data_IF_503634432937
#
_entry.id   IF_503634432937
#
_cell.length_a   1.000
_cell.length_b   1.000
_cell.length_c   1.000
_cell.angle_alpha   90.00
_cell.angle_beta   90.00
_cell.angle_gamma   90.00
#
_symmetry.space_group_name_H-M   'P 1'
#
loop_
_entity.id
_entity.type
_entity.pdbx_description
1 polymer ?
#
# COMPACT_ATOMS: atom_id res chain seq x y z
N UNK A 1 -10.90 33.05 -16.46
CA UNK A 1 -11.12 32.63 -16.82
C UNK A 1 -10.30 32.48 -16.04
N UNK A 2 -10.03 32.46 -15.80
CA UNK A 2 -9.90 31.50 -15.20
C UNK A 2 -9.73 31.30 -14.53
N UNK A 3 -10.05 31.73 -14.36
CA UNK A 3 -9.78 30.90 -13.46
C UNK A 3 -9.64 30.12 -12.95
N UNK A 4 -10.08 29.89 -12.54
CA UNK A 4 -9.28 29.03 -12.62
C UNK A 4 -8.93 28.75 -12.49
N UNK A 5 -8.78 28.47 -12.59
CA UNK A 5 -7.87 28.03 -12.46
C UNK A 5 -7.63 27.89 -11.09
N UNK A 6 -7.24 28.19 -11.38
CA UNK A 6 -6.76 28.19 -10.92
C UNK A 6 -6.53 27.27 -10.03
N UNK A 7 -7.42 27.38 -9.74
CA UNK A 7 -7.31 27.13 -9.07
C UNK A 7 -6.66 26.59 -8.43
N UNK A 8 -6.43 26.35 -8.72
CA UNK A 8 -5.79 25.62 -8.58
C UNK A 8 -5.50 25.13 -7.82
N UNK A 9 -5.56 25.07 -8.50
CA UNK A 9 -5.20 24.41 -7.69
C UNK A 9 -4.70 25.33 -6.75
N UNK A 10 -5.36 25.16 -5.87
CA UNK A 10 -4.90 25.15 -5.07
C UNK A 10 -4.55 25.11 -3.89
N UNK A 11 -4.60 24.97 -3.74
CA UNK A 11 -3.66 24.10 -3.98
C UNK A 11 -3.46 23.45 -2.05
N UNK A 12 -3.98 22.77 -1.58
CA UNK A 12 -4.01 21.57 -0.65
C UNK A 12 -2.29 21.25 -0.49
N UNK A 13 -1.57 21.60 0.75
CA UNK A 13 -0.68 20.56 0.55
C UNK A 13 -0.95 19.38 0.39
N UNK A 14 0.26 18.45 0.11
CA UNK A 14 0.08 16.75 -0.44
C UNK A 14 0.01 16.49 0.64
N UNK A 15 -0.60 15.24 0.91
CA UNK A 15 -1.24 14.34 2.05
C UNK A 15 0.31 13.50 2.24
N UNK A 16 0.28 13.95 3.50
CA UNK A 16 1.95 13.37 4.32
C UNK A 16 1.40 11.97 5.08
N UNK A 17 1.48 11.14 4.42
CA UNK A 17 1.43 9.23 4.71
C UNK A 17 2.83 9.22 6.12
N UNK A 18 2.82 8.52 6.78
CA UNK A 18 3.78 8.15 8.20
C UNK A 18 3.59 6.30 7.59
N UNK A 19 4.85 5.79 7.93
CA UNK A 19 4.33 4.22 8.31
C UNK A 19 5.68 3.92 9.65
N UNK A 20 4.79 3.12 10.62
CA UNK A 20 5.86 2.97 11.87
C UNK A 20 7.31 2.17 11.10
N UNK A 21 8.22 2.11 11.76
CA UNK A 21 9.59 1.63 11.30
C UNK A 21 8.97 -0.14 11.51
N UNK A 22 8.54 -0.53 12.67
CA UNK A 22 7.88 -1.95 13.31
C UNK A 22 6.35 -2.15 12.06
N UNK A 23 6.32 -1.32 11.71
CA UNK A 23 5.13 -2.14 10.28
C UNK A 23 6.23 -2.56 9.10
N UNK A 24 6.78 -1.51 8.53
CA UNK A 24 7.86 -1.41 7.30
C UNK A 24 8.46 -2.90 7.40
N UNK A 25 8.70 -2.60 8.93
CA UNK A 25 10.17 -4.15 9.03
C UNK A 25 9.09 -5.56 8.79
N UNK A 26 7.88 -5.27 9.35
CA UNK A 26 7.19 -6.58 9.01
C UNK A 26 6.87 -6.58 7.91
N UNK A 27 6.53 -6.07 7.30
CA UNK A 27 5.72 -5.99 5.38
C UNK A 27 7.24 -6.77 4.54
N UNK A 28 8.80 -6.31 5.25
CA UNK A 28 9.57 -6.31 4.44
C UNK A 28 10.18 -8.24 4.97
N UNK A 29 10.16 -8.56 6.13
CA UNK A 29 10.74 -10.11 6.28
C UNK A 29 9.40 -10.97 6.70
N UNK A 30 7.94 -10.26 5.98
CA UNK A 30 7.03 -11.12 5.55
C UNK A 30 7.24 -11.58 4.11
N UNK A 31 7.47 -10.79 3.09
CA UNK A 31 7.70 -10.31 1.83
C UNK A 31 8.77 -11.43 2.00
N UNK A 32 9.71 -11.40 2.71
CA UNK A 32 10.81 -12.04 2.59
C UNK A 32 10.75 -13.99 2.69
N UNK A 33 9.92 -13.96 3.71
CA UNK A 33 9.57 -15.42 4.12
C UNK A 33 8.98 -16.44 3.32
N UNK A 34 7.93 -15.45 2.68
CA UNK A 34 7.07 -16.33 1.58
C UNK A 34 7.66 -16.16 0.33
N UNK A 35 8.46 -15.58 -0.30
CA UNK A 35 9.14 -15.25 -1.46
C UNK A 35 9.51 -16.93 -1.98
N UNK A 36 9.35 -17.39 -3.24
CA UNK A 36 8.82 -16.84 -4.39
C UNK A 36 7.59 -16.75 -4.37
N UNK A 37 7.01 -16.65 -3.37
CA UNK A 37 5.31 -16.20 -3.59
C UNK A 37 5.05 -15.13 -3.03
N UNK A 38 3.78 -14.18 -3.50
CA UNK A 38 3.48 -12.88 -3.25
C UNK A 38 2.81 -12.96 -1.61
N UNK A 39 3.49 -11.77 -0.88
CA UNK A 39 2.81 -11.71 0.00
C UNK A 39 1.67 -10.59 0.03
N UNK A 40 0.73 -10.75 0.77
CA UNK A 40 -0.38 -9.47 0.65
C UNK A 40 -1.11 -8.95 1.73
N UNK A 41 -1.36 -7.88 1.66
CA UNK A 41 -2.61 -7.84 2.74
C UNK A 41 -2.92 -6.36 2.91
N UNK A 42 -3.95 -5.90 3.68
CA UNK A 42 -4.41 -4.23 3.89
C UNK A 42 -3.67 -3.36 4.94
N UNK A 43 -3.19 -2.23 4.78
CA UNK A 43 -2.95 -1.25 5.38
C UNK A 43 -3.81 -0.40 6.22
N UNK A 44 -3.52 -0.73 7.58
CA UNK A 44 -4.18 0.18 8.73
C UNK A 44 -3.73 1.25 9.52
N UNK A 45 -4.58 2.13 9.62
CA UNK A 45 -3.60 3.42 10.35
C UNK A 45 -4.23 3.61 11.76
N UNK A 46 -3.37 4.28 12.33
CA UNK A 46 -4.07 4.57 13.88
C UNK A 46 -4.86 4.84 14.19
N UNK A 47 -5.55 4.85 15.21
CA UNK A 47 -6.77 5.34 15.88
C UNK A 47 -7.02 6.97 15.70
N UNK A 48 -5.50 7.19 16.34
CA UNK A 48 -6.00 8.72 16.15
C UNK A 48 -4.80 9.46 15.13
N UNK A 49 -3.86 8.99 14.58
CA UNK A 49 -2.93 9.79 14.09
C UNK A 49 -3.68 9.12 12.77
N UNK A 50 -4.69 9.00 11.72
CA UNK A 50 -4.93 8.58 10.84
C UNK A 50 -4.39 9.05 9.51
N UNK A 51 -3.34 9.69 9.65
CA UNK A 51 -2.09 9.33 8.38
C UNK A 51 -0.81 8.37 8.33
N UNK A 52 -0.94 7.90 10.05
CA UNK A 52 0.10 6.63 10.05
C UNK A 52 -0.48 5.36 9.64
N UNK A 53 0.33 4.58 9.09
CA UNK A 53 0.09 2.97 9.45
C UNK A 53 0.78 2.47 9.53
N UNK A 54 -0.11 1.51 10.39
CA UNK A 54 0.36 1.10 12.18
C UNK A 54 0.96 -0.59 11.78
N UNK A 55 0.15 -0.92 11.08
CA UNK A 55 -0.22 -2.54 10.89
C UNK A 55 -0.71 -3.17 9.75
N UNK A 56 -0.40 -4.55 8.92
CA UNK A 56 -1.16 -5.35 8.38
C UNK A 56 -2.10 -5.92 9.03
N UNK A 57 -3.52 -6.02 7.91
CA UNK A 57 -4.18 -6.88 8.15
C UNK A 57 -3.91 -8.03 7.38
N UNK A 58 -3.76 -9.38 7.96
CA UNK A 58 -3.94 -10.56 6.92
C UNK A 58 -5.18 -10.83 6.51
N UNK A 59 -5.02 -11.38 4.74
CA UNK A 59 -5.90 -12.00 4.37
C UNK A 59 -5.49 -13.15 4.54
N UNK A 60 -6.78 -14.47 4.88
CA UNK A 60 -6.63 -15.73 4.39
C UNK A 60 -6.03 -16.03 3.27
N UNK A 61 -5.30 -16.78 3.07
CA UNK A 61 -4.56 -17.54 2.20
C UNK A 61 -3.14 -16.32 1.10
N UNK A 62 -3.36 -15.07 1.68
CA UNK A 62 -2.44 -14.83 0.68
C UNK A 62 -0.73 -15.14 1.50
N UNK A 63 -0.60 -15.58 2.39
CA UNK A 63 0.92 -15.95 2.57
C UNK A 63 1.01 -17.04 1.89
N UNK A 64 -0.47 -17.90 1.21
CA UNK A 64 -0.02 -19.02 0.29
C UNK A 64 1.09 -18.63 -1.03
N UNK A 65 0.47 -17.52 -1.25
CA UNK A 65 1.11 -17.35 -2.27
C UNK A 65 -0.01 -16.91 -3.61
N UNK A 66 -1.40 -17.00 -2.91
CA UNK A 66 -2.53 -17.06 -4.13
C UNK A 66 -3.09 -15.37 -4.28
N UNK A 67 -2.61 -14.59 -5.28
CA UNK A 67 -2.87 -13.91 -5.38
C UNK A 67 -4.18 -12.92 -5.55
N UNK A 68 -4.98 -14.36 -5.47
CA UNK A 68 -6.76 -14.20 -5.77
C UNK A 68 -7.48 -13.91 -4.73
N UNK A 69 -6.56 -14.29 -3.90
CA UNK A 69 -6.43 -13.92 -2.08
C UNK A 69 -7.05 -12.52 -1.82
N UNK A 70 -6.24 -11.08 -2.76
CA UNK A 70 -6.39 -9.78 -2.51
C UNK A 70 -7.82 -9.42 -3.59
N UNK A 71 -8.16 -10.17 -3.85
CA UNK A 71 -9.56 -10.15 -4.57
C UNK A 71 -10.66 -10.13 -3.55
N UNK A 72 -10.64 -11.23 -2.63
CA UNK A 72 -11.04 -11.03 -1.43
C UNK A 72 -11.83 -9.79 -0.33
N UNK A 73 -10.93 -8.80 -0.20
CA UNK A 73 -11.31 -7.74 -0.08
C UNK A 73 -12.41 -7.19 0.33
N UNK A 74 -13.38 -7.70 -0.64
CA UNK A 74 -14.94 -6.82 -0.75
C UNK A 74 -15.61 -7.31 0.13
N UNK A 75 -15.21 -9.02 0.37
CA UNK A 75 -15.85 -9.91 1.20
C UNK A 75 -15.62 -9.04 3.28
N UNK A 76 -14.47 -8.62 3.28
CA UNK A 76 -14.42 -8.24 4.42
C UNK A 76 -15.42 -6.68 4.65
N UNK A 77 -15.80 -7.22 6.18
CA UNK A 77 -16.65 -5.80 6.98
C UNK A 77 -15.76 -4.67 6.42
N UNK A 78 -16.81 -3.75 6.69
CA UNK A 78 -16.40 -2.16 6.50
C UNK A 78 -15.47 -1.78 8.06
N UNK A 79 -14.24 -1.22 7.13
CA UNK A 79 -13.57 -1.23 8.54
C UNK A 79 -12.26 0.57 8.03
N UNK A 80 -12.77 1.50 8.42
CA UNK A 80 -12.58 3.01 7.76
C UNK A 80 -11.01 3.16 8.46
N UNK A 81 -10.98 2.24 9.34
CA UNK A 81 -8.85 2.19 9.87
C UNK A 81 -8.47 1.44 8.62
N UNK A 82 -8.78 0.81 7.50
CA UNK A 82 -8.01 0.48 6.39
C UNK A 82 -7.76 1.53 5.36
N UNK A 83 -6.84 2.03 4.95
CA UNK A 83 -6.31 2.68 3.61
C UNK A 83 -5.99 2.59 2.48
N UNK A 84 -5.30 1.30 2.35
CA UNK A 84 -5.32 0.29 1.23
C UNK A 84 -4.54 -0.96 1.62
N UNK A 85 -3.67 -1.11 0.10
CA UNK A 85 -3.06 -2.48 0.26
C UNK A 85 -1.43 -2.57 0.20
N UNK A 86 -1.02 -3.67 0.69
CA UNK A 86 0.36 -3.93 0.49
C UNK A 86 0.80 -5.43 -0.19
N UNK A 87 1.39 -5.65 -1.34
CA UNK A 87 1.81 -6.83 -1.42
C UNK A 87 3.47 -6.52 -1.96
N UNK A 88 4.17 -7.85 -2.12
CA UNK A 88 4.99 -8.20 -2.51
C UNK A 88 4.91 -8.42 -4.31
N UNK A 89 6.44 -8.44 -4.92
CA UNK A 89 6.85 -9.14 -5.97
C UNK A 89 8.18 -9.55 -6.07
N UNK A 90 7.96 -11.16 -6.61
CA UNK A 90 9.07 -11.95 -6.50
C UNK A 90 10.39 -11.21 -7.04
N UNK A 91 9.54 -10.28 -8.06
CA UNK A 91 11.22 -9.67 -8.90
C UNK A 91 11.92 -8.23 -8.09
N UNK A 92 12.70 -7.57 -8.48
CA UNK A 92 13.49 -6.76 -8.04
C UNK A 92 12.73 -5.43 -8.43
N UNK A 93 11.32 -5.48 -9.09
CA UNK A 93 11.09 -4.44 -9.63
C UNK A 93 9.37 -3.52 -8.89
N UNK A 94 9.95 -2.57 -8.22
CA UNK A 94 8.60 -2.19 -7.13
C UNK A 94 7.32 -1.56 -7.71
N UNK A 95 7.65 -1.65 -8.99
CA UNK A 95 6.25 -0.72 -10.10
C UNK A 95 5.07 -1.55 -9.81
N UNK A 96 4.28 -1.04 -10.43
CA UNK A 96 2.65 -1.37 -10.28
C UNK A 96 2.19 -2.62 -11.87
N UNK A 97 1.85 -3.55 -11.70
CA UNK A 97 1.22 -4.22 -12.96
C UNK A 97 -0.17 -3.43 -13.51
N UNK A 98 -0.07 -3.76 -14.29
CA UNK A 98 -2.09 -3.66 -14.87
C UNK A 98 -3.03 -4.14 -13.91
N UNK A 99 -2.77 -5.03 -13.44
CA UNK A 99 -3.98 -5.35 -12.42
C UNK A 99 -3.58 -4.68 -10.77
N UNK A 100 -2.17 -4.78 -11.03
CA UNK A 100 -1.87 -3.70 -9.68
C UNK A 100 -2.92 -2.16 -9.52
N UNK A 101 -2.56 -1.63 -10.86
CA UNK A 101 -3.09 -0.62 -11.03
C UNK A 101 -4.89 -0.56 -10.71
N UNK A 102 -5.62 -1.60 -11.36
CA UNK A 102 -7.01 -1.68 -11.24
C UNK A 102 -7.22 -1.78 -9.69
N UNK A 103 -6.42 -2.95 -8.99
CA UNK A 103 -6.40 -3.06 -7.54
C UNK A 103 -6.37 -1.90 -7.21
N UNK A 104 -5.41 -0.57 -7.33
CA UNK A 104 -5.56 0.55 -6.33
C UNK A 104 -6.69 1.57 -6.46
N UNK A 105 -7.07 1.70 -7.86
CA UNK A 105 -8.24 2.30 -7.80
C UNK A 105 -9.53 2.06 -7.36
N UNK A 106 -9.77 0.63 -6.69
CA UNK A 106 -11.09 0.26 -6.10
C UNK A 106 -10.63 -0.36 -4.48
N UNK A 107 -9.37 0.08 -4.45
CA UNK A 107 -9.17 -0.62 -2.82
C UNK A 107 -8.52 0.24 -1.71
N UNK A 108 -8.54 1.72 -1.78
CA UNK A 108 -7.43 2.74 -0.86
C UNK A 108 -7.07 3.89 -1.62
N UNK A 109 -6.36 4.47 -1.06
CA UNK A 109 -5.66 5.73 -1.37
C UNK A 109 -4.12 5.42 -0.99
N UNK A 110 -3.55 4.26 -0.34
CA UNK A 110 -2.14 4.34 -0.24
C UNK A 110 -1.88 2.47 -0.49
N UNK A 111 -1.12 2.56 -1.46
CA UNK A 111 -0.54 1.26 -1.58
C UNK A 111 0.83 1.11 -1.59
N UNK A 112 1.22 -0.35 -1.20
CA UNK A 112 2.67 -0.50 -1.02
C UNK A 112 2.94 -1.53 -2.22
N UNK A 113 4.42 -1.59 -2.78
CA UNK A 113 4.57 -2.84 -3.29
C UNK A 113 6.23 -3.00 -2.67
N UNK A 114 6.16 -4.31 -2.03
CA UNK A 114 7.43 -4.54 -1.53
C UNK A 114 8.48 -5.43 -2.69
N UNK A 115 9.58 -5.39 -3.09
CA UNK A 115 10.36 -6.13 -4.29
C UNK A 115 11.65 -6.49 -3.95
N UNK A 116 12.26 -7.67 -4.18
CA UNK A 116 13.19 -8.43 -4.25
C UNK A 116 14.29 -7.14 -4.10
N UNK A 117 15.47 -6.97 -2.99
CA UNK A 117 15.54 -8.04 -1.85
C UNK A 117 14.58 -7.87 -0.64
N UNK A 118 13.92 -7.20 -0.91
CA UNK A 118 12.97 -7.13 0.50
C UNK A 118 13.83 -6.04 1.53
N UNK A 119 14.61 -5.01 1.35
CA UNK A 119 15.04 -4.22 2.13
C UNK A 119 14.87 -2.83 1.90
N UNK A 120 15.22 -1.85 2.70
CA UNK A 120 14.41 -0.44 2.88
C UNK A 120 14.40 0.27 1.83
N UNK A 121 14.81 0.07 0.91
CA UNK A 121 15.15 0.53 -0.15
C UNK A 121 14.38 -0.31 -1.26
N UNK A 122 13.85 -1.36 -1.20
CA UNK A 122 13.30 -2.01 -2.39
C UNK A 122 11.42 -1.91 -2.15
N UNK A 123 11.35 -1.30 -1.59
CA UNK A 123 9.48 -0.88 -1.57
C UNK A 123 9.20 0.59 -2.15
N UNK A 124 7.82 0.67 -2.49
CA UNK A 124 7.27 2.07 -3.10
C UNK A 124 5.98 2.11 -2.79
N UNK A 125 5.35 3.37 -3.12
CA UNK A 125 4.24 3.38 -2.15
C UNK A 125 3.14 4.32 -3.68
N UNK A 126 2.05 3.76 -3.40
CA UNK A 126 1.18 4.56 -4.39
C UNK A 126 0.25 4.76 -4.38
N UNK A 127 -0.44 6.01 -4.63
CA UNK A 127 -2.17 6.39 -4.62
C UNK A 127 -2.98 5.66 -5.66
N UNK A 128 -4.33 5.66 -5.41
CA UNK A 128 -5.43 5.23 -6.17
C UNK A 128 -5.04 5.28 -7.73
N UNK A 129 -4.00 6.08 -8.31
CA UNK A 129 -4.03 6.40 -9.60
C UNK A 129 -3.02 5.65 -10.22
N UNK A 130 -1.90 5.39 -9.26
CA UNK A 130 -1.10 5.17 -9.38
C UNK A 130 0.54 5.74 -9.44
N UNK A 131 0.12 6.66 -9.27
CA UNK A 131 1.24 8.24 -8.84
C UNK A 131 1.97 7.44 -7.22
N UNK A 132 3.43 7.32 -7.80
CA UNK A 132 4.49 7.15 -6.56
C UNK A 132 4.09 8.34 -5.64
N UNK A 133 3.85 7.67 -4.39
CA UNK A 133 3.69 8.67 -3.12
C UNK A 133 5.07 8.41 -2.08
N UNK A 134 5.64 9.22 -1.44
CA UNK A 134 6.44 9.23 -0.04
C UNK A 134 6.38 9.29 0.92
N UNK A 135 6.22 7.94 1.41
CA UNK A 135 6.10 7.78 2.87
C UNK A 135 6.92 8.15 4.04
N UNK A 136 6.86 8.44 4.78
CA UNK A 136 8.13 8.69 5.88
C UNK A 136 7.71 7.68 6.88
N UNK A 137 9.23 6.91 7.07
CA UNK A 137 8.81 5.72 8.15
C UNK A 137 9.76 6.72 9.24
N UNK A 138 8.81 6.28 10.57
CA UNK A 138 8.95 7.02 11.37
C UNK A 138 9.01 5.81 12.55
#
# INVERSE_FOLDING_TARGET
MGFFKKKEKKSYPPHKWKITRKCIDFILESSKSTYPNEFGGFLRVDDIKKDTIVEVVLIPGTISGDSHAIFKMHMLPIDFSVVGSVHSHPSNVPYPSDADLQLFSKHGKVHIIAAAPYNINSWRAFDSNGNELNIIVI
#
